data_IF_269743076791
#
_entry.id   IF_269743076791
#
_cell.length_a   1.000
_cell.length_b   1.000
_cell.length_c   1.000
_cell.angle_alpha   90.00
_cell.angle_beta   90.00
_cell.angle_gamma   90.00
#
_symmetry.space_group_name_H-M   'P 1'
#
loop_
_entity.id
_entity.type
_entity.pdbx_description
1 polymer ?
#
# COMPACT_ATOMS: atom_id res chain seq x y z
N UNK A 1 78.18 -36.73 57.66
CA UNK A 1 78.66 -35.76 56.36
C UNK A 1 77.48 -36.53 55.64
N UNK A 2 75.96 -36.54 55.45
CA UNK A 2 75.09 -35.13 55.29
C UNK A 2 75.76 -34.22 54.04
N UNK A 3 74.96 -34.01 52.58
CA UNK A 3 73.55 -34.04 52.68
C UNK A 3 73.14 -34.26 51.00
N UNK A 4 72.21 -34.40 50.69
CA UNK A 4 70.95 -33.72 50.26
C UNK A 4 70.99 -33.60 48.78
N UNK A 5 71.06 -34.45 47.64
CA UNK A 5 70.98 -34.12 46.17
C UNK A 5 69.27 -33.76 46.45
N UNK A 6 69.15 -32.80 46.82
CA UNK A 6 67.91 -31.88 46.23
C UNK A 6 67.51 -31.77 44.50
N UNK A 7 66.08 -31.99 44.00
CA UNK A 7 65.18 -32.18 42.76
C UNK A 7 64.95 -30.56 42.55
N UNK A 8 65.93 -30.19 41.32
CA UNK A 8 65.22 -28.86 40.67
C UNK A 8 64.14 -29.20 39.89
N UNK A 9 62.99 -28.52 40.60
CA UNK A 9 61.68 -29.25 40.13
C UNK A 9 61.89 -26.90 39.47
N UNK A 10 61.51 -27.62 38.01
CA UNK A 10 61.42 -26.21 36.95
C UNK A 10 59.76 -25.96 37.46
N UNK A 11 60.32 -24.90 38.00
CA UNK A 11 59.34 -23.84 38.37
C UNK A 11 58.55 -23.14 36.89
N UNK A 12 58.14 -23.79 35.76
CA UNK A 12 57.52 -23.25 35.09
C UNK A 12 56.52 -21.71 35.88
N UNK A 13 57.18 -20.78 35.47
CA UNK A 13 56.38 -19.67 36.04
C UNK A 13 55.63 -19.22 35.08
N UNK A 14 54.03 -18.75 35.52
CA UNK A 14 52.85 -18.22 34.55
C UNK A 14 53.53 -16.66 34.42
N UNK A 15 53.43 -16.27 33.05
CA UNK A 15 53.56 -15.09 32.78
C UNK A 15 52.27 -14.20 33.72
N UNK A 16 52.71 -12.92 34.38
CA UNK A 16 51.82 -11.88 35.21
C UNK A 16 51.09 -11.49 34.45
N UNK A 17 49.74 -11.44 34.67
CA UNK A 17 48.71 -10.42 33.70
C UNK A 17 49.42 -9.15 34.00
N UNK A 18 49.74 -8.74 32.79
CA UNK A 18 50.06 -7.04 32.77
C UNK A 18 48.93 -6.36 33.36
N UNK A 19 49.11 -6.04 34.61
CA UNK A 19 47.76 -4.35 34.95
C UNK A 19 47.98 -3.60 34.23
N UNK A 20 47.29 -3.19 33.21
CA UNK A 20 46.98 -1.80 32.29
C UNK A 20 46.77 -0.88 33.50
N UNK A 21 47.93 -0.17 33.55
CA UNK A 21 47.97 0.96 34.54
C UNK A 21 46.99 1.76 34.14
N UNK A 22 46.35 3.21 34.79
CA UNK A 22 45.06 4.02 34.30
C UNK A 22 46.40 5.37 33.08
N UNK A 23 45.56 5.64 32.44
CA UNK A 23 46.34 6.45 31.84
C UNK A 23 46.33 7.71 32.76
N UNK A 24 47.89 8.19 32.38
CA UNK A 24 48.16 9.48 33.39
C UNK A 24 47.13 10.21 33.55
N UNK A 25 46.87 11.47 34.77
CA UNK A 25 45.95 11.91 34.67
C UNK A 25 46.29 13.28 33.69
N UNK A 26 47.38 13.38 33.43
CA UNK A 26 48.04 14.86 32.79
C UNK A 26 47.52 14.84 31.45
N UNK A 27 47.55 13.28 30.82
CA UNK A 27 46.84 13.07 29.69
C UNK A 27 45.95 13.50 29.01
N UNK A 28 45.13 12.73 30.25
CA UNK A 28 43.30 13.20 30.30
C UNK A 28 43.43 14.56 30.26
N UNK A 29 43.47 15.42 31.45
CA UNK A 29 43.56 17.02 30.64
C UNK A 29 44.04 17.26 29.60
N UNK A 30 44.81 16.93 29.20
CA UNK A 30 45.17 17.76 27.97
C UNK A 30 44.60 16.94 27.23
N UNK A 31 44.16 16.21 26.46
CA UNK A 31 43.01 15.57 25.78
C UNK A 31 41.57 16.28 25.82
N UNK A 32 41.02 16.44 27.22
CA UNK A 32 40.16 17.16 27.31
C UNK A 32 39.96 18.74 27.40
N UNK A 33 41.24 19.57 27.54
CA UNK A 33 41.50 20.56 27.40
C UNK A 33 41.55 20.86 26.23
N UNK A 34 41.97 20.58 25.02
CA UNK A 34 42.51 20.35 23.61
C UNK A 34 40.95 20.49 22.89
N UNK A 35 40.48 19.60 23.58
CA UNK A 35 38.72 19.44 22.74
C UNK A 35 38.21 20.12 23.49
N UNK A 36 37.99 20.99 24.33
CA UNK A 36 37.29 21.95 24.56
C UNK A 36 37.72 23.50 24.27
N UNK A 37 39.22 23.44 24.10
CA UNK A 37 39.66 24.33 22.80
C UNK A 37 39.12 24.51 21.79
N UNK A 38 39.21 22.97 21.29
CA UNK A 38 38.50 22.99 20.03
C UNK A 38 37.00 23.51 19.51
N UNK A 39 36.47 22.38 20.77
CA UNK A 39 35.06 22.88 20.86
C UNK A 39 34.64 24.69 20.73
N UNK A 40 35.45 25.25 21.77
CA UNK A 40 35.06 26.41 22.03
C UNK A 40 35.67 27.37 20.71
N UNK A 41 36.50 26.65 19.61
CA UNK A 41 36.86 27.69 18.42
C UNK A 41 36.48 27.60 17.38
N UNK A 42 35.57 25.75 17.36
CA UNK A 42 34.93 25.28 16.31
C UNK A 42 33.47 25.45 16.93
N UNK A 43 32.66 25.88 17.80
CA UNK A 43 31.35 25.54 17.69
C UNK A 43 30.32 25.80 17.07
N UNK A 44 30.60 27.26 16.36
CA UNK A 44 29.92 27.80 15.30
C UNK A 44 30.18 26.73 13.95
N UNK A 45 31.26 26.99 13.87
CA UNK A 45 31.37 25.84 12.81
C UNK A 45 30.58 24.81 12.06
N UNK A 46 30.85 23.85 13.31
CA UNK A 46 30.24 22.48 13.82
C UNK A 46 28.90 22.31 13.78
N UNK A 47 27.84 24.02 14.30
CA UNK A 47 26.78 23.93 13.81
C UNK A 47 26.47 24.68 12.52
N UNK A 48 27.03 24.78 12.01
CA UNK A 48 26.75 25.20 10.35
C UNK A 48 26.48 23.99 9.47
N UNK A 49 27.78 23.26 9.68
CA UNK A 49 28.04 21.68 9.04
C UNK A 49 27.10 21.02 9.30
N UNK A 50 26.62 21.23 10.57
CA UNK A 50 25.29 20.51 11.01
C UNK A 50 24.16 20.59 10.46
N UNK A 51 23.50 22.26 10.46
CA UNK A 51 23.05 22.43 9.72
C UNK A 51 23.04 22.36 8.04
N UNK A 52 23.78 22.46 7.36
CA UNK A 52 24.39 22.24 6.51
C UNK A 52 24.19 20.57 5.73
N UNK A 53 24.63 19.62 6.44
CA UNK A 53 24.02 18.20 6.64
C UNK A 53 22.75 18.43 6.22
N UNK A 54 21.94 18.55 7.49
CA UNK A 54 20.45 18.94 7.71
C UNK A 54 19.61 19.15 6.66
N UNK A 55 19.98 20.28 6.59
CA UNK A 55 19.84 20.94 4.74
C UNK A 55 19.85 20.42 3.31
N UNK A 56 21.17 19.89 3.62
CA UNK A 56 21.09 18.89 1.81
C UNK A 56 20.73 17.54 1.94
N UNK A 57 20.00 16.71 3.29
CA UNK A 57 19.83 15.67 3.49
C UNK A 57 18.42 15.73 3.58
N UNK A 58 17.60 17.04 4.01
CA UNK A 58 16.60 17.22 3.84
C UNK A 58 15.99 17.76 2.02
N UNK A 59 17.07 18.12 1.28
CA UNK A 59 16.63 19.17 -0.02
C UNK A 59 17.22 17.89 -0.56
N UNK A 60 18.15 16.83 -0.69
CA UNK A 60 18.53 15.41 -1.47
C UNK A 60 17.77 13.99 -0.78
N UNK A 61 17.22 14.04 0.04
CA UNK A 61 16.49 12.78 0.35
C UNK A 61 16.03 12.01 -0.62
N UNK A 62 15.32 12.50 -1.41
CA UNK A 62 14.59 11.58 -2.51
C UNK A 62 15.45 11.41 -3.62
N UNK A 63 16.74 12.15 -3.95
CA UNK A 63 17.69 11.49 -4.64
C UNK A 63 18.25 10.48 -3.96
N UNK A 64 18.57 10.54 -2.74
CA UNK A 64 18.89 9.67 -2.12
C UNK A 64 18.56 8.40 -2.20
N UNK A 65 16.83 8.19 -1.90
CA UNK A 65 16.43 7.02 -1.82
C UNK A 65 15.91 6.76 -2.94
N UNK A 66 16.01 7.10 -3.92
CA UNK A 66 15.95 6.87 -5.64
C UNK A 66 17.26 6.29 -6.50
N UNK A 67 18.33 6.67 -5.95
CA UNK A 67 19.65 6.01 -5.90
C UNK A 67 19.88 4.57 -5.19
N UNK A 68 19.70 4.68 -4.02
CA UNK A 68 19.64 3.71 -3.08
C UNK A 68 18.08 2.34 -3.56
N UNK A 69 17.27 3.15 -3.85
CA UNK A 69 15.88 1.77 -4.89
C UNK A 69 17.07 1.29 -6.19
N UNK A 70 17.04 2.20 -7.06
CA UNK A 70 17.93 1.76 -8.37
C UNK A 70 19.14 0.73 -7.88
N UNK A 71 20.05 0.87 -6.64
CA UNK A 71 20.62 0.12 -6.45
C UNK A 71 20.60 -1.31 -5.68
N UNK A 72 19.19 -0.92 -5.51
CA UNK A 72 18.84 -2.36 -4.96
C UNK A 72 18.08 -3.17 -5.59
N UNK A 73 17.47 -2.74 -7.27
CA UNK A 73 16.85 -3.01 -7.90
C UNK A 73 17.86 -3.80 -8.71
N UNK A 74 19.06 -3.22 -9.09
CA UNK A 74 20.40 -3.52 -9.85
C UNK A 74 20.68 -5.04 -8.98
N UNK A 75 21.33 -4.82 -7.67
CA UNK A 75 21.44 -6.31 -7.02
C UNK A 75 20.38 -7.17 -7.22
N UNK A 76 19.15 -7.03 -7.01
CA UNK A 76 17.91 -7.60 -7.48
C UNK A 76 18.23 -8.54 -8.61
N UNK A 77 18.36 -7.64 -9.86
CA UNK A 77 18.18 -8.03 -10.88
C UNK A 77 19.72 -9.08 -11.51
N UNK A 78 20.58 -8.48 -10.67
CA UNK A 78 21.99 -9.57 -10.78
C UNK A 78 21.70 -10.70 -10.22
N UNK A 79 21.12 -10.57 -9.15
CA UNK A 79 20.27 -12.47 -8.44
C UNK A 79 19.80 -13.02 -9.46
N UNK A 80 18.68 -12.49 -10.20
CA UNK A 80 17.95 -12.54 -10.60
C UNK A 80 18.44 -13.59 -12.19
N UNK A 81 18.86 -12.88 -12.33
CA UNK A 81 20.03 -13.15 -13.60
C UNK A 81 20.89 -14.03 -13.47
N UNK A 82 21.60 -14.89 -12.18
CA UNK A 82 22.29 -15.61 -11.66
C UNK A 82 21.62 -17.22 -11.70
N UNK A 83 20.21 -16.72 -10.64
CA UNK A 83 19.10 -17.59 -10.10
C UNK A 83 17.79 -17.82 -11.01
N UNK A 84 18.08 -19.11 -11.68
CA UNK A 84 17.14 -19.01 -12.75
C UNK A 84 15.70 -19.72 -11.93
N UNK A 85 16.24 -20.22 -10.41
CA UNK A 85 14.82 -20.50 -9.24
C UNK A 85 14.09 -19.63 -8.99
N UNK A 86 14.90 -18.33 -8.63
CA UNK A 86 13.85 -17.16 -7.85
C UNK A 86 12.99 -16.79 -8.82
N UNK A 87 13.30 -16.70 -10.45
CA UNK A 87 12.21 -16.44 -11.20
C UNK A 87 10.76 -17.58 -10.82
N UNK A 88 10.96 -18.54 -11.13
CA UNK A 88 10.32 -19.67 -10.70
C UNK A 88 9.85 -19.68 -9.68
N UNK A 89 10.35 -19.02 -8.72
CA UNK A 89 9.46 -19.11 -7.37
C UNK A 89 8.44 -18.09 -7.32
N UNK A 90 9.18 -17.03 -8.04
CA UNK A 90 8.37 -15.53 -7.90
C UNK A 90 7.05 -15.63 -9.01
N UNK A 91 7.22 -16.32 -9.95
CA UNK A 91 6.13 -16.70 -11.10
C UNK A 91 5.30 -17.44 -10.05
N UNK A 92 5.91 -18.64 -9.71
CA UNK A 92 4.74 -19.42 -9.00
C UNK A 92 3.62 -18.73 -7.83
N UNK A 93 4.32 -17.81 -6.90
CA UNK A 93 3.90 -17.04 -6.37
C UNK A 93 2.75 -16.15 -6.87
N UNK A 94 2.78 -15.42 -7.78
CA UNK A 94 2.40 -14.96 -9.03
C UNK A 94 0.78 -15.70 -9.22
N UNK A 95 1.04 -16.73 -10.06
CA UNK A 95 0.47 -17.53 -10.23
C UNK A 95 -0.76 -18.11 -9.06
N UNK A 96 -0.24 -18.39 -7.93
CA UNK A 96 -1.08 -18.44 -6.60
C UNK A 96 -1.32 -17.40 -6.26
N UNK A 97 -1.03 -16.33 -6.60
CA UNK A 97 -1.97 -15.11 -5.84
C UNK A 97 -3.12 -14.90 -6.91
N UNK A 98 -2.99 -15.04 -8.54
CA UNK A 98 -3.91 -15.15 -9.56
C UNK A 98 -5.10 -16.06 -9.15
N UNK A 99 -4.90 -17.71 -8.43
CA UNK A 99 -5.36 -18.37 -8.92
C UNK A 99 -6.50 -18.30 -7.40
N UNK A 100 -6.22 -18.11 -6.28
CA UNK A 100 -6.45 -17.02 -5.30
C UNK A 100 -8.04 -15.81 -5.09
N UNK A 101 -7.20 -15.17 -6.61
CA UNK A 101 -8.54 -14.24 -6.62
C UNK A 101 -9.24 -14.80 -7.60
N UNK A 102 -9.47 -15.99 -8.68
CA UNK A 102 -10.28 -16.06 -9.38
C UNK A 102 -11.29 -17.22 -8.46
N UNK A 103 -10.49 -18.11 -7.71
CA UNK A 103 -11.83 -18.55 -6.75
C UNK A 103 -12.52 -17.68 -5.71
N UNK A 104 -11.65 -16.72 -5.64
CA UNK A 104 -13.08 -15.65 -4.64
C UNK A 104 -13.81 -14.83 -5.74
N UNK A 105 -13.71 -14.64 -6.64
CA UNK A 105 -14.90 -14.32 -7.87
C UNK A 105 -15.33 -15.27 -8.11
N UNK A 106 -15.15 -16.78 -8.40
CA UNK A 106 -16.03 -17.91 -8.59
C UNK A 106 -16.89 -18.42 -7.40
N UNK A 107 -16.09 -18.17 -5.87
CA UNK A 107 -17.45 -18.45 -5.01
C UNK A 107 -17.98 -16.87 -4.74
N UNK A 108 -17.59 -16.00 -5.22
CA UNK A 108 -18.81 -15.12 -5.51
C UNK A 108 -19.84 -14.72 -6.60
N UNK A 109 -19.74 -15.57 -7.31
CA UNK A 109 -20.28 -15.75 -8.59
C UNK A 109 -21.63 -16.55 -8.37
N UNK A 110 -21.14 -18.16 -7.62
CA UNK A 110 -22.28 -18.79 -7.20
C UNK A 110 -22.81 -18.64 -6.09
N UNK A 111 -22.76 -17.60 -5.44
CA UNK A 111 -23.21 -16.92 -4.04
C UNK A 111 -24.71 -16.23 -5.12
N UNK A 112 -23.84 -15.60 -5.89
CA UNK A 112 -24.79 -14.31 -6.43
C UNK A 112 -25.65 -15.53 -7.05
N UNK A 113 -25.41 -16.46 -7.91
CA UNK A 113 -26.44 -17.22 -8.91
C UNK A 113 -27.21 -17.99 -7.94
N UNK A 114 -26.58 -18.54 -6.98
CA UNK A 114 -27.76 -18.83 -5.73
C UNK A 114 -28.81 -18.08 -5.61
N UNK A 115 -28.72 -16.94 -5.17
CA UNK A 115 -29.27 -15.37 -4.47
C UNK A 115 -30.79 -15.61 -5.56
N UNK A 116 -29.88 -15.62 -7.27
CA UNK A 116 -31.04 -15.10 -8.27
C UNK A 116 -31.38 -16.40 -8.56
N UNK A 117 -31.43 -17.53 -8.30
CA UNK A 117 -32.09 -18.67 -8.43
C UNK A 117 -33.92 -18.91 -7.20
N UNK A 118 -33.03 -18.49 -6.19
CA UNK A 118 -34.00 -18.13 -4.83
C UNK A 118 -34.98 -17.27 -4.93
N UNK A 119 -34.63 -15.79 -5.47
CA UNK A 119 -35.57 -14.77 -6.50
C UNK A 119 -36.08 -15.49 -7.12
N UNK A 120 -35.80 -16.06 -7.92
CA UNK A 120 -36.54 -16.28 -8.86
C UNK A 120 -37.43 -17.81 -8.62
N UNK A 121 -37.20 -18.12 -7.73
CA UNK A 121 -38.13 -19.26 -6.87
C UNK A 121 -39.40 -18.85 -6.20
N UNK A 122 -39.23 -17.60 -5.47
CA UNK A 122 -40.16 -16.98 -4.92
C UNK A 122 -40.96 -16.00 -5.56
N UNK A 123 -40.21 -15.55 -6.42
CA UNK A 123 -41.37 -15.19 -7.52
C UNK A 123 -42.21 -15.87 -8.76
N UNK A 124 -41.89 -17.18 -8.64
CA UNK A 124 -42.39 -17.84 -9.00
C UNK A 124 -43.77 -18.89 -8.25
N UNK A 125 -43.38 -18.73 -7.10
CA UNK A 125 -44.17 -19.18 -5.95
C UNK A 125 -45.18 -17.75 -5.73
N UNK A 126 -44.89 -17.07 -5.91
CA UNK A 126 -45.75 -15.74 -5.83
C UNK A 126 -47.25 -15.49 -6.84
N UNK A 127 -46.12 -16.23 -8.10
CA UNK A 127 -47.26 -15.91 -9.35
C UNK A 127 -48.25 -17.35 -9.30
N UNK A 128 -47.65 -17.92 -8.99
CA UNK A 128 -48.75 -19.21 -8.55
C UNK A 128 -49.47 -18.89 -6.97
N UNK A 129 -49.44 -18.37 -6.33
CA UNK A 129 -50.19 -18.03 -5.18
C UNK A 129 -51.15 -17.03 -5.57
N UNK A 130 -50.92 -16.03 -6.02
CA UNK A 130 -51.34 -15.19 -6.68
C UNK A 130 -52.75 -15.42 -7.86
N UNK A 131 -52.14 -16.52 -8.84
CA UNK A 131 -53.25 -17.53 -9.64
C UNK A 131 -54.12 -18.06 -8.75
N UNK A 132 -53.40 -18.90 -7.52
CA UNK A 132 -54.47 -19.58 -6.84
C UNK A 132 -55.53 -19.06 -5.99
N UNK A 133 -55.24 -17.81 -5.30
CA UNK A 133 -55.93 -16.81 -5.09
C UNK A 133 -57.22 -16.29 -5.96
N UNK A 134 -56.81 -16.01 -7.09
CA UNK A 134 -57.82 -15.75 -8.07
C UNK A 134 -58.53 -16.78 -8.40
N UNK A 135 -58.13 -18.10 -8.70
CA UNK A 135 -59.14 -19.51 -8.57
C UNK A 135 -59.80 -19.32 -7.32
N UNK A 136 -59.78 -18.94 -6.14
CA UNK A 136 -60.31 -19.55 -4.95
C UNK A 136 -61.52 -17.67 -4.80
N UNK A 137 -61.38 -17.47 -5.91
CA UNK A 137 -62.26 -15.97 -5.94
C UNK A 137 -61.96 -14.85 -4.94
N UNK A 138 -60.74 -15.21 -4.50
CA UNK A 138 -59.78 -13.39 -3.47
C UNK A 138 -59.74 -12.54 -4.73
N UNK A 139 -59.28 -12.54 -5.65
CA UNK A 139 -58.28 -11.53 -6.51
C UNK A 139 -59.12 -10.43 -6.66
N UNK A 140 -59.88 -10.02 -5.89
CA UNK A 140 -60.85 -8.69 -6.14
C UNK A 140 -60.32 -7.39 -5.18
N UNK A 141 -59.12 -7.92 -4.21
CA UNK A 141 -59.31 -7.04 -3.20
C UNK A 141 -58.06 -5.82 -3.65
N UNK A 142 -58.53 -4.82 -4.36
CA UNK A 142 -58.10 -3.94 -4.88
C UNK A 142 -57.03 -3.04 -3.91
N UNK A 143 -55.78 -2.78 -3.86
CA UNK A 143 -54.76 -2.51 -3.37
C UNK A 143 -55.68 -0.71 -2.15
N UNK A 144 -55.87 -0.52 -2.54
CA UNK A 144 -56.78 0.69 -1.49
C UNK A 144 -57.37 0.39 -0.25
N UNK A 145 -58.27 -0.95 0.01
CA UNK A 145 -58.71 -1.34 1.34
C UNK A 145 -57.86 -1.74 2.43
N UNK A 146 -56.37 -1.98 1.90
CA UNK A 146 -55.87 -2.91 2.96
C UNK A 146 -54.60 -1.70 3.88
N UNK A 147 -54.48 0.09 3.24
CA UNK A 147 -53.71 0.28 4.11
C UNK A 147 -54.87 1.45 5.15
N UNK A 148 -53.88 0.84 6.64
CA UNK A 148 -54.74 1.45 7.62
C UNK A 148 -55.09 2.99 7.52
N UNK A 149 -56.00 3.56 7.24
CA UNK A 149 -56.29 4.81 7.63
C UNK A 149 -56.03 5.68 8.90
N UNK A 150 -54.52 6.33 8.67
CA UNK A 150 -53.53 6.79 9.59
C UNK A 150 -52.03 6.74 9.10
N UNK A 151 -51.88 7.42 7.83
CA UNK A 151 -50.56 8.16 7.76
C UNK A 151 -50.99 9.21 6.46
N UNK A 152 -50.53 10.71 7.06
CA UNK A 152 -50.38 11.48 5.96
C UNK A 152 -49.17 11.03 4.79
N UNK A 153 -49.63 11.86 3.82
CA UNK A 153 -49.11 11.39 2.32
C UNK A 153 -47.49 12.13 2.40
N UNK A 154 -46.98 12.18 1.93
CA UNK A 154 -46.12 12.79 1.01
C UNK A 154 -46.22 11.98 -0.27
N UNK A 155 -45.90 13.02 -1.60
CA UNK A 155 -46.28 12.69 -3.15
C UNK A 155 -45.52 11.95 -3.93
N UNK A 156 -45.44 11.79 -4.88
CA UNK A 156 -44.30 10.67 -5.81
C UNK A 156 -43.54 11.27 -6.06
N UNK A 157 -42.30 10.76 -5.46
CA UNK A 157 -41.16 10.89 -5.60
C UNK A 157 -40.55 9.68 -6.42
N UNK A 158 -40.36 9.60 -7.41
CA UNK A 158 -39.47 9.02 -8.75
C UNK A 158 -38.24 8.70 -7.84
N UNK A 159 -37.27 7.62 -8.40
CA UNK A 159 -36.01 7.14 -8.38
C UNK A 159 -35.07 8.40 -7.65
N UNK A 160 -34.47 7.80 -6.55
CA UNK A 160 -33.45 8.11 -5.97
C UNK A 160 -32.61 7.55 -5.19
N UNK A 161 -31.34 6.98 -5.68
CA UNK A 161 -30.21 6.62 -5.11
C UNK A 161 -29.70 7.21 -4.10
N UNK A 162 -29.94 6.61 -3.19
CA UNK A 162 -29.16 7.30 -1.43
C UNK A 162 -27.48 6.97 -2.01
N UNK A 163 -26.70 7.65 -2.60
CA UNK A 163 -25.62 8.07 -2.08
C UNK A 163 -25.32 8.59 -1.24
N UNK A 164 -24.83 7.62 0.14
CA UNK A 164 -24.14 8.35 1.17
C UNK A 164 -22.95 8.67 0.71
N UNK A 165 -22.55 9.88 0.96
CA UNK A 165 -21.29 10.90 0.61
C UNK A 165 -21.07 11.96 1.74
N UNK A 166 -20.56 11.51 2.56
CA UNK A 166 -19.84 11.94 3.68
C UNK A 166 -18.89 12.96 2.95
N UNK A 167 -19.58 14.15 3.93
CA UNK A 167 -18.84 15.68 3.55
C UNK A 167 -17.16 15.57 3.85
N UNK A 168 -16.52 15.87 3.29
CA UNK A 168 -15.20 16.08 3.45
C UNK A 168 -14.79 17.29 2.70
N UNK A 169 -14.02 18.30 3.66
CA UNK A 169 -14.07 19.68 3.30
C UNK A 169 -13.47 19.77 2.10
N UNK A 170 -13.09 20.75 1.61
CA UNK A 170 -12.26 21.41 0.94
C UNK A 170 -11.66 20.82 -0.90
N UNK A 171 -12.39 21.53 -2.00
CA UNK A 171 -11.82 22.29 -2.91
C UNK A 171 -13.11 22.44 -4.31
N UNK A 172 -12.96 23.63 -5.05
CA UNK A 172 -14.02 24.09 -5.67
C UNK A 172 -14.13 22.69 -7.18
N UNK A 173 -15.20 22.86 -7.44
CA UNK A 173 -15.26 21.65 -8.53
C UNK A 173 -15.07 22.49 -9.84
N UNK A 174 -14.51 21.31 -10.56
CA UNK A 174 -13.78 21.57 -11.96
C UNK A 174 -14.90 21.29 -12.64
N UNK A 175 -14.97 22.15 -13.71
CA UNK A 175 -16.46 22.27 -14.71
C UNK A 175 -16.19 21.24 -15.53
N UNK A 176 -16.08 19.78 -15.43
CA UNK A 176 -16.03 18.66 -15.76
C UNK A 176 -16.65 17.88 -15.27
N UNK A 177 -17.91 16.83 -15.83
CA UNK A 177 -18.97 16.32 -14.70
C UNK A 177 -17.91 15.14 -14.13
N UNK A 178 -18.57 15.12 -12.60
CA UNK A 178 -18.20 14.19 -11.90
C UNK A 178 -17.93 12.63 -12.26
N UNK A 179 -18.01 12.70 -13.79
CA UNK A 179 -17.72 10.93 -13.56
C UNK A 179 -16.93 11.06 -14.76
N UNK A 180 -16.53 12.10 -15.20
CA UNK A 180 -15.29 11.91 -16.19
C UNK A 180 -14.01 11.45 -15.30
N UNK A 181 -13.46 10.43 -16.07
CA UNK A 181 -12.13 9.87 -15.99
C UNK A 181 -11.46 10.08 -16.71
N UNK A 182 -10.51 11.09 -17.57
CA UNK A 182 -9.53 10.58 -18.76
C UNK A 182 -8.75 9.58 -18.97
N UNK A 183 -8.33 8.57 -17.89
CA UNK A 183 -7.68 7.50 -18.32
C UNK A 183 -8.50 6.38 -18.52
N UNK A 184 -9.72 6.37 -18.31
CA UNK A 184 -10.78 5.02 -18.29
C UNK A 184 -11.82 5.82 -19.03
N UNK A 185 -11.11 5.63 -20.94
CA UNK A 185 -12.19 5.82 -21.72
C UNK A 185 -13.40 5.14 -21.52
N UNK A 186 -14.59 6.17 -20.74
CA UNK A 186 -15.82 6.39 -20.98
C UNK A 186 -16.37 6.15 -22.34
N UNK A 187 -17.52 4.93 -22.41
CA UNK A 187 -17.26 3.87 -23.77
C UNK A 187 -18.90 4.97 -24.62
N UNK A 188 -18.21 5.96 -25.53
CA UNK A 188 -19.52 6.12 -26.31
C UNK A 188 -18.66 6.67 -27.55
N UNK A 189 -18.09 5.60 -28.88
CA UNK A 189 -17.79 6.45 -30.10
C UNK A 189 -17.02 7.67 -30.57
N UNK A 190 -16.27 8.28 -29.83
CA UNK A 190 -15.57 9.71 -30.04
C UNK A 190 -14.47 9.27 -30.11
N UNK A 191 -13.27 8.79 -30.15
CA UNK A 191 -11.74 8.64 -30.49
C UNK A 191 -11.84 10.08 -31.27
N UNK A 192 -11.16 11.12 -30.14
CA UNK A 192 -9.87 11.78 -31.22
C UNK A 192 -9.18 11.21 -32.62
N UNK A 193 -10.32 11.37 -33.70
CA UNK A 193 -8.97 10.93 -35.40
C UNK A 193 -8.67 12.19 -35.72
N UNK A 194 -7.29 12.32 -35.70
CA UNK A 194 -6.64 13.41 -36.57
C UNK A 194 -7.17 13.83 -37.89
N UNK A 195 -6.91 14.29 -38.12
CA UNK A 195 -7.59 14.43 -39.52
C UNK A 195 -6.47 13.79 -40.96
N UNK A 196 -6.68 12.99 -41.60
CA UNK A 196 -5.76 12.70 -42.83
C UNK A 196 -5.21 13.55 -43.54
N UNK A 197 -3.81 13.70 -43.27
CA UNK A 197 -2.79 14.47 -44.31
C UNK A 197 -2.40 13.48 -45.78
N UNK A 198 -3.29 13.67 -46.10
CA UNK A 198 -3.40 13.28 -47.30
C UNK A 198 -3.13 14.00 -48.31
N UNK A 199 -2.46 14.33 -49.17
CA UNK A 199 -2.58 15.42 -50.42
C UNK A 199 -3.59 15.77 -51.30
N UNK A 200 -3.43 16.77 -51.85
CA UNK A 200 -3.93 17.64 -53.14
C UNK A 200 -5.28 17.18 -53.90
N UNK A 201 -6.05 17.93 -53.85
CA UNK A 201 -6.60 17.77 -55.34
C UNK A 201 -8.02 19.15 -54.98
N UNK A 202 -8.19 20.44 -55.29
CA UNK A 202 -7.61 20.97 -56.92
C UNK A 202 -8.34 22.12 -56.56
N UNK A 203 -7.79 23.53 -57.64
CA UNK A 203 -8.21 23.29 -58.87
C UNK A 203 -9.46 23.98 -59.25
N UNK A 204 -9.19 25.62 -59.35
CA UNK A 204 -10.41 26.39 -59.84
C UNK A 204 -10.61 27.55 -58.67
#
# INVERSE_FOLDING_TARGET
>A
MEEGGGRQIENVAEPPIEAHEPPSPWLITQAITGLVEFVSSYGWPCLLVLLLVLWLWRRYGHLLQQWQQRRAEQQEAALYHKNPDLLVQREAAIESARRRMQEQYDAASALYAQKQKLREEEKRQERLALLEAQQRGEGGRSLRSAAPAGAAAPGPSGCSMEKNKAKSEGKKPSALRPDYNPLLGGGSYAGYRPPRRGGAAGGG
#
